data_IF_614242280548
#
_entry.id   IF_614242280548
#
_cell.length_a   1.000
_cell.length_b   1.000
_cell.length_c   1.000
_cell.angle_alpha   90.00
_cell.angle_beta   90.00
_cell.angle_gamma   90.00
#
_symmetry.space_group_name_H-M   'P 1'
#
loop_
_entity.id
_entity.type
_entity.pdbx_description
1 polymer ?
#
# COMPACT_ATOMS: atom_id res chain seq x y z
N UNK A 1 -12.47 11.95 -9.79
CA UNK A 1 -12.55 13.15 -9.60
C UNK A 1 -11.32 13.67 -9.29
N UNK A 2 -10.49 14.45 -10.23
CA UNK A 2 -9.70 15.15 -10.19
C UNK A 2 -9.61 16.44 -9.04
N UNK A 3 -7.96 16.32 -8.26
CA UNK A 3 -7.93 16.80 -7.44
C UNK A 3 -6.84 18.11 -8.02
N UNK A 4 -7.28 19.06 -7.39
CA UNK A 4 -6.52 20.90 -7.94
C UNK A 4 -5.61 20.74 -6.42
N UNK A 5 -4.52 20.85 -6.75
CA UNK A 5 -3.38 21.53 -5.89
C UNK A 5 -4.00 22.70 -4.91
N UNK A 6 -5.03 24.08 -5.84
CA UNK A 6 -5.51 25.28 -5.11
C UNK A 6 -6.85 25.03 -4.79
N UNK A 7 -7.59 24.46 -4.79
CA UNK A 7 -9.45 23.85 -4.85
C UNK A 7 -9.03 23.64 -3.40
N UNK A 8 -10.05 24.53 -2.22
CA UNK A 8 -10.54 23.81 -0.72
C UNK A 8 -11.39 22.90 -1.52
N UNK A 9 -11.35 21.31 -0.77
CA UNK A 9 -12.76 20.20 -0.41
C UNK A 9 -13.06 20.23 0.93
N UNK A 10 -14.52 19.86 0.84
CA UNK A 10 -15.01 19.46 2.06
C UNK A 10 -14.76 18.21 2.36
N UNK A 11 -14.67 17.98 4.04
CA UNK A 11 -14.56 16.58 4.56
C UNK A 11 -15.02 15.23 3.39
N UNK A 12 -16.49 15.53 2.88
CA UNK A 12 -16.90 15.01 2.49
C UNK A 12 -16.29 14.15 1.03
N UNK A 13 -15.78 15.50 0.26
CA UNK A 13 -15.49 15.12 -0.65
C UNK A 13 -13.86 14.39 -0.83
N UNK A 14 -13.36 15.02 0.33
CA UNK A 14 -12.07 14.24 0.70
C UNK A 14 -12.36 12.75 1.03
N UNK A 15 -13.08 12.00 1.93
CA UNK A 15 -13.53 11.34 2.19
C UNK A 15 -14.26 10.16 0.73
N UNK A 16 -14.74 10.78 -0.01
CA UNK A 16 -15.22 10.23 -0.87
C UNK A 16 -13.94 9.61 -2.11
N UNK A 17 -12.62 10.87 -2.25
CA UNK A 17 -12.02 10.48 -2.79
C UNK A 17 -10.72 9.51 -2.37
N UNK A 18 -10.62 9.50 -0.60
CA UNK A 18 -9.41 8.26 -0.10
C UNK A 18 -10.01 7.45 -0.06
N UNK A 19 -11.25 7.36 -0.18
CA UNK A 19 -12.54 5.79 -0.29
C UNK A 19 -12.22 5.65 1.27
N UNK A 20 -12.20 6.59 2.24
CA UNK A 20 -12.63 6.42 3.79
C UNK A 20 -13.66 6.88 4.54
N UNK A 21 -13.97 7.21 5.69
CA UNK A 21 -15.07 7.35 6.16
C UNK A 21 -14.71 8.44 7.01
N UNK A 22 -15.57 9.70 7.10
CA UNK A 22 -15.29 11.30 7.33
C UNK A 22 -14.87 11.44 8.38
N UNK A 23 -15.09 10.38 9.37
CA UNK A 23 -14.33 10.39 10.60
C UNK A 23 -13.23 9.67 10.64
N UNK A 24 -12.69 9.05 9.92
CA UNK A 24 -11.54 8.82 9.27
C UNK A 24 -10.07 10.03 9.21
N UNK A 25 -11.02 10.43 8.26
CA UNK A 25 -10.27 11.36 7.13
C UNK A 25 -10.38 12.57 8.58
N UNK A 26 -11.32 13.37 9.12
CA UNK A 26 -11.24 13.85 10.50
C UNK A 26 -10.17 13.43 11.51
N UNK A 27 -9.78 12.81 11.57
CA UNK A 27 -8.47 11.93 12.97
C UNK A 27 -7.53 11.89 12.21
N UNK A 28 -7.35 11.84 10.88
CA UNK A 28 -5.75 11.84 10.34
C UNK A 28 -5.51 12.88 10.08
N UNK A 29 -6.48 13.56 9.45
CA UNK A 29 -5.85 15.38 9.43
C UNK A 29 -5.65 16.10 10.32
N UNK A 30 -6.51 15.99 11.32
CA UNK A 30 -6.67 16.67 12.39
C UNK A 30 -4.99 16.14 13.24
N UNK A 31 -4.71 14.63 13.12
CA UNK A 31 -3.38 14.08 14.07
C UNK A 31 -1.96 14.73 13.37
N UNK A 32 -2.19 14.75 11.79
CA UNK A 32 -1.25 15.84 11.27
C UNK A 32 -1.26 16.92 10.84
N UNK A 33 -1.62 17.58 11.24
CA UNK A 33 -2.23 19.21 11.02
C UNK A 33 -2.56 19.49 9.70
N UNK A 34 -3.12 18.63 9.03
CA UNK A 34 -3.07 18.40 7.56
C UNK A 34 -4.57 19.15 6.91
N UNK A 35 -5.65 20.02 7.84
CA UNK A 35 -6.73 20.57 7.59
C UNK A 35 -6.46 21.98 8.38
N UNK A 36 -7.89 22.67 7.46
CA UNK A 36 -8.13 24.15 8.18
C UNK A 36 -9.15 23.71 8.54
N UNK A 37 -9.40 24.29 10.31
CA UNK A 37 -10.74 24.10 10.72
C UNK A 37 -11.30 26.04 10.80
N UNK A 38 -12.46 25.32 10.52
CA UNK A 38 -13.37 26.67 10.13
C UNK A 38 -14.75 26.77 10.97
N UNK A 39 -15.10 26.76 12.08
CA UNK A 39 -15.69 26.38 13.34
C UNK A 39 -16.36 24.53 13.49
N UNK A 40 -17.17 24.31 12.97
CA UNK A 40 -17.29 22.91 12.47
C UNK A 40 -17.00 22.59 11.41
N UNK A 41 -16.58 23.47 10.48
CA UNK A 41 -16.42 22.83 9.37
C UNK A 41 -14.93 22.47 9.17
N UNK A 42 -14.66 21.09 8.33
CA UNK A 42 -12.99 21.06 8.44
C UNK A 42 -13.33 20.92 7.13
N UNK A 43 -11.96 21.75 6.59
CA UNK A 43 -11.46 22.07 4.88
C UNK A 43 -10.24 21.49 4.25
N UNK A 44 -9.82 20.95 3.59
CA UNK A 44 -8.98 19.96 2.87
C UNK A 44 -8.40 20.77 1.87
N UNK A 45 -7.30 21.40 1.22
CA UNK A 45 -6.41 21.67 0.15
C UNK A 45 -5.96 20.50 -0.35
N UNK A 46 -6.04 20.19 -1.94
CA UNK A 46 -5.27 19.14 -2.80
C UNK A 46 -4.55 18.90 -1.90
N UNK A 47 -3.36 19.75 -1.59
CA UNK A 47 -2.20 19.48 -0.98
C UNK A 47 -2.17 18.43 0.45
N UNK A 48 -2.82 18.94 1.11
CA UNK A 48 -3.48 18.06 2.19
C UNK A 48 -3.83 16.02 2.27
N UNK A 49 -4.39 16.53 0.88
CA UNK A 49 -5.32 15.06 0.59
C UNK A 49 -4.45 14.08 0.34
N UNK A 50 -3.39 15.07 -0.70
CA UNK A 50 -2.10 14.19 -0.97
C UNK A 50 -1.05 13.81 0.24
N UNK A 51 -0.71 14.56 1.04
CA UNK A 51 -0.23 13.72 2.79
C UNK A 51 -0.90 13.43 3.24
N UNK A 52 -2.07 13.02 3.14
CA UNK A 52 -3.04 12.04 4.02
C UNK A 52 -2.56 10.78 3.57
N UNK A 53 -2.29 10.44 2.06
CA UNK A 53 -2.08 9.36 1.31
C UNK A 53 -0.87 9.07 1.74
N UNK A 54 0.37 10.12 1.83
CA UNK A 54 1.24 10.00 1.97
C UNK A 54 1.90 9.52 3.67
N UNK A 55 1.09 9.67 4.30
CA UNK A 55 0.93 8.89 5.78
C UNK A 55 0.16 7.82 5.59
N UNK A 56 -0.63 7.13 5.42
CA UNK A 56 -1.47 6.17 5.01
C UNK A 56 -0.24 5.09 3.98
N UNK A 57 1.00 5.54 3.59
CA UNK A 57 1.35 4.56 2.82
C UNK A 57 2.42 4.09 3.51
N UNK A 58 2.26 2.60 3.64
CA UNK A 58 3.66 1.95 4.35
C UNK A 58 4.94 2.09 4.05
N UNK A 59 5.93 2.57 5.23
CA UNK A 59 7.39 2.81 4.93
C UNK A 59 7.60 1.20 4.15
N UNK A 60 8.44 1.20 3.30
CA UNK A 60 8.89 0.12 2.41
C UNK A 60 9.64 -0.51 3.77
N UNK A 61 9.41 -1.42 4.15
CA UNK A 61 9.50 -2.86 4.64
C UNK A 61 10.74 -3.07 3.86
N UNK A 62 12.20 -3.08 4.12
CA UNK A 62 13.57 -3.27 3.03
C UNK A 62 13.18 -4.24 1.87
N UNK A 63 13.71 -3.49 0.70
CA UNK A 63 13.69 -4.30 -0.21
C UNK A 63 13.32 -5.92 -0.23
N UNK A 64 12.19 -5.81 -0.90
CA UNK A 64 11.65 -7.60 -0.88
C UNK A 64 13.30 -8.04 -0.94
N UNK A 65 13.94 -9.29 -0.43
CA UNK A 65 15.42 -9.77 -1.07
C UNK A 65 14.81 -10.71 -1.70
N UNK A 66 14.91 -10.87 -2.63
CA UNK A 66 14.92 -11.76 -3.94
C UNK A 66 16.00 -12.77 -3.63
N UNK A 67 15.48 -14.15 -2.79
CA UNK A 67 16.35 -14.98 -3.07
C UNK A 67 17.27 -15.76 -3.79
N UNK A 68 18.29 -15.66 -3.90
CA UNK A 68 19.73 -15.89 -4.58
C UNK A 68 19.66 -17.30 -4.37
N UNK A 69 19.09 -18.17 -5.21
CA UNK A 69 19.71 -19.71 -4.96
C UNK A 69 20.80 -20.24 -4.97
N UNK A 70 21.27 -20.98 -4.29
CA UNK A 70 23.12 -21.52 -4.17
C UNK A 70 22.97 -22.56 -5.17
N UNK A 71 24.20 -22.35 -5.53
CA UNK A 71 24.35 -23.26 -6.59
C UNK A 71 24.07 -25.01 -6.34
N UNK A 72 23.90 -25.29 -5.13
CA UNK A 72 23.27 -26.51 -4.45
C UNK A 72 22.28 -26.63 -4.16
N UNK A 73 21.24 -25.40 -4.31
CA UNK A 73 20.07 -25.70 -4.83
C UNK A 73 19.37 -26.00 -6.28
N UNK A 74 19.81 -25.46 -7.30
CA UNK A 74 19.90 -25.94 -8.24
C UNK A 74 20.37 -27.31 -8.79
N UNK A 75 21.44 -28.24 -7.75
CA UNK A 75 21.91 -29.53 -8.31
C UNK A 75 20.18 -30.36 -7.33
N UNK A 76 20.16 -29.81 -5.70
CA UNK A 76 19.60 -30.36 -5.48
C UNK A 76 17.55 -30.24 -6.11
N UNK A 77 17.35 -29.42 -6.58
CA UNK A 77 16.00 -29.67 -7.72
C UNK A 77 16.70 -30.36 -8.69
N UNK A 78 17.88 -30.20 -9.08
CA UNK A 78 17.58 -31.43 -10.95
C UNK A 78 17.60 -32.70 -9.93
N UNK A 79 18.37 -33.35 -8.96
CA UNK A 79 18.37 -34.70 -8.60
C UNK A 79 16.81 -34.73 -7.82
N UNK A 80 15.77 -33.78 -7.42
CA UNK A 80 14.90 -34.12 -7.19
C UNK A 80 13.81 -34.43 -8.44
N UNK A 81 13.97 -33.68 -9.01
CA UNK A 81 12.91 -34.11 -10.50
C UNK A 81 14.03 -35.22 -10.98
N UNK A 82 14.83 -35.91 -11.33
CA UNK A 82 15.21 -37.12 -11.40
C UNK A 82 14.64 -38.30 -11.01
N UNK A 83 14.65 -38.06 -9.39
CA UNK A 83 13.98 -39.48 -8.42
C UNK A 83 12.37 -39.10 -8.74
N UNK A 84 12.01 -38.09 -8.89
CA UNK A 84 10.28 -38.25 -9.35
C UNK A 84 10.00 -38.73 -10.10
N UNK A 85 10.85 -38.56 -11.27
CA UNK A 85 10.80 -39.05 -12.38
C UNK A 85 10.59 -40.90 -12.68
N UNK A 86 11.70 -41.32 -11.65
CA UNK A 86 12.25 -42.44 -11.64
C UNK A 86 11.48 -43.27 -10.85
N UNK A 87 10.48 -42.91 -9.75
CA UNK A 87 9.25 -43.37 -9.15
C UNK A 87 8.07 -43.40 -10.34
N UNK A 88 8.05 -42.11 -11.04
CA UNK A 88 6.88 -42.36 -11.54
C UNK A 88 7.24 -43.50 -12.68
N UNK A 89 8.59 -43.77 -13.20
CA UNK A 89 8.53 -45.40 -13.86
C UNK A 89 8.50 -46.58 -13.30
N UNK A 90 8.46 -46.31 -12.01
CA UNK A 90 9.10 -47.90 -11.13
C UNK A 90 7.01 -48.30 -10.64
N UNK A 91 6.42 -47.09 -10.88
CA UNK A 91 4.66 -47.13 -10.27
C UNK A 91 3.66 -47.64 -11.58
N UNK A 92 4.46 -48.31 -12.36
CA UNK A 92 3.83 -48.45 -14.03
C UNK A 92 4.40 -49.96 -14.08
#
# INVERSE_FOLDING_TARGET
MEISADQNYTLAEAAAHLRLTNRGVAKLARRHGLCMVRGRDILLTGKDIEAIKDVLRVAPTLPRQIPIPAISDYRLHASLIALSRKKRRNAV
#
